data_IF_226050294232
#
_entry.id   IF_226050294232
#
_cell.length_a   1.000
_cell.length_b   1.000
_cell.length_c   1.000
_cell.angle_alpha   90.00
_cell.angle_beta   90.00
_cell.angle_gamma   90.00
#
_symmetry.space_group_name_H-M   'P 1'
#
loop_
_entity.id
_entity.type
_entity.pdbx_description
1 polymer ?
#
# COMPACT_ATOMS: atom_id res chain seq x y z
N UNK A 1 -4.34 -0.81 5.09
CA UNK A 1 -4.98 -1.85 4.43
C UNK A 1 -6.33 -1.56 3.56
N UNK A 2 -6.75 -2.10 2.37
CA UNK A 2 -7.56 -1.67 1.81
C UNK A 2 -9.14 -2.71 2.44
N UNK A 3 -9.88 -2.01 2.95
CA UNK A 3 -11.11 -2.68 3.68
C UNK A 3 -12.38 -2.16 3.19
N UNK A 4 -13.46 -3.20 3.36
CA UNK A 4 -15.25 -2.70 3.17
C UNK A 4 -15.67 -2.46 4.17
N UNK A 5 -16.18 -1.44 4.98
CA UNK A 5 -17.41 -1.56 5.82
C UNK A 5 -18.49 -1.77 5.18
N UNK A 6 -19.71 -2.52 5.86
CA UNK A 6 -20.58 -3.06 5.51
C UNK A 6 -21.40 -2.57 6.68
N UNK A 7 -22.79 -1.74 6.61
CA UNK A 7 -24.05 -1.85 7.54
C UNK A 7 -25.09 -2.38 6.99
N UNK A 8 -25.39 -3.60 8.12
CA UNK A 8 -26.15 -4.49 8.18
C UNK A 8 -27.07 -4.39 8.98
N UNK A 9 -28.06 -4.96 8.44
CA UNK A 9 -29.57 -5.27 9.38
C UNK A 9 -30.03 -6.59 9.73
N UNK A 10 -30.20 -7.06 10.89
CA UNK A 10 -30.62 -8.11 11.34
C UNK A 10 -32.16 -8.07 10.86
N UNK A 11 -32.94 -9.37 10.11
CA UNK A 11 -33.97 -8.77 9.67
C UNK A 11 -35.11 -9.99 11.11
N UNK A 12 -34.46 -10.32 12.04
CA UNK A 12 -35.25 -10.51 13.14
C UNK A 12 -35.26 -10.06 14.44
N UNK A 13 -34.56 -8.24 14.37
CA UNK A 13 -34.33 -7.39 14.95
C UNK A 13 -34.90 -6.22 14.14
N UNK A 14 -35.88 -5.38 15.04
CA UNK A 14 -36.64 -4.23 14.40
C UNK A 14 -35.75 -3.11 14.36
N UNK A 15 -34.66 -2.88 15.28
CA UNK A 15 -33.96 -1.72 15.52
C UNK A 15 -32.48 -1.48 15.30
N UNK A 16 -31.95 -2.64 15.59
CA UNK A 16 -30.33 -2.56 15.30
C UNK A 16 -29.73 -2.96 14.11
N UNK A 17 -29.23 -1.82 13.52
CA UNK A 17 -28.14 -2.18 12.52
C UNK A 17 -26.64 -2.74 13.26
N UNK A 18 -26.24 -3.55 12.44
CA UNK A 18 -24.46 -3.91 12.73
C UNK A 18 -24.02 -3.41 11.80
N UNK A 19 -22.72 -3.47 12.38
CA UNK A 19 -21.66 -3.01 11.73
C UNK A 19 -20.28 -3.99 11.39
N UNK A 20 -19.87 -4.33 9.98
CA UNK A 20 -18.82 -5.36 10.09
C UNK A 20 -17.63 -4.42 9.08
N UNK A 21 -16.67 -5.22 8.74
CA UNK A 21 -15.12 -4.91 8.23
C UNK A 21 -15.03 -6.26 7.17
N UNK A 22 -14.65 -6.54 5.87
CA UNK A 22 -14.33 -7.16 5.29
C UNK A 22 -12.73 -7.10 4.69
N UNK A 23 -12.05 -7.10 4.74
CA UNK A 23 -10.52 -6.69 4.40
C UNK A 23 -10.23 -7.19 2.93
N UNK A 24 -10.29 -6.74 2.00
CA UNK A 24 -9.76 -6.68 0.51
C UNK A 24 -8.57 -7.21 0.73
N UNK A 25 -8.20 -8.44 -0.16
CA UNK A 25 -7.34 -9.65 0.18
C UNK A 25 -5.64 -9.61 -0.79
N UNK A 26 -4.97 -8.80 -0.38
CA UNK A 26 -3.52 -8.57 -0.92
C UNK A 26 -2.94 -9.24 -1.58
N UNK A 27 -3.16 -10.88 -1.07
CA UNK A 27 -2.61 -11.79 -2.58
C UNK A 27 -3.17 -12.16 -3.87
N UNK A 28 -4.43 -11.16 -3.40
CA UNK A 28 -5.28 -11.26 -5.12
C UNK A 28 -4.49 -9.89 -6.24
N UNK A 29 -5.23 -10.67 -7.58
CA UNK A 29 -5.21 -9.60 -8.05
C UNK A 29 -5.75 -8.00 -7.90
N UNK A 30 -5.35 -7.19 -7.64
CA UNK A 30 -6.68 -5.94 -7.52
C UNK A 30 -7.06 -5.59 -8.75
N UNK A 31 -6.38 -5.82 -10.04
CA UNK A 31 -7.36 -5.88 -11.35
C UNK A 31 -7.39 -6.91 -11.77
N UNK A 32 -9.28 -7.46 -11.75
CA UNK A 32 -9.69 -8.46 -12.52
C UNK A 32 -9.74 -8.10 -14.19
N UNK A 33 -9.53 -8.98 -15.34
CA UNK A 33 -9.47 -8.82 -16.33
C UNK A 33 -11.07 -9.34 -16.32
N UNK A 34 -11.89 -9.00 -17.12
CA UNK A 34 -13.78 -9.28 -17.56
C UNK A 34 -13.71 -9.34 -18.86
N UNK A 35 -14.54 -10.23 -19.66
CA UNK A 35 -14.67 -10.83 -21.17
C UNK A 35 -15.20 -9.08 -21.28
N UNK A 36 -14.85 -8.35 -22.57
CA UNK A 36 -14.59 -7.22 -23.14
C UNK A 36 -16.47 -7.63 -24.07
N UNK A 37 -16.92 -6.68 -24.12
CA UNK A 37 -18.01 -6.48 -24.81
C UNK A 37 -17.65 -6.61 -26.60
N UNK A 38 -16.00 -5.92 -26.49
CA UNK A 38 -15.56 -5.42 -27.93
C UNK A 38 -14.34 -6.41 -28.14
N UNK A 39 -13.59 -6.89 -28.55
CA UNK A 39 -12.39 -8.13 -28.94
C UNK A 39 -11.23 -7.39 -28.66
N UNK A 40 -11.08 -5.64 -29.53
CA UNK A 40 -10.19 -4.97 -29.14
C UNK A 40 -9.88 -4.30 -27.89
N UNK A 41 -10.66 -4.21 -26.96
CA UNK A 41 -10.63 -3.49 -25.33
C UNK A 41 -10.30 -4.52 -24.62
N UNK A 42 -9.98 -4.53 -24.04
CA UNK A 42 -9.92 -4.88 -22.71
C UNK A 42 -10.41 -4.38 -20.99
N UNK A 43 -11.19 -4.95 -20.36
CA UNK A 43 -12.45 -4.58 -19.70
C UNK A 43 -11.72 -4.90 -18.23
N UNK A 44 -11.41 -4.17 -17.39
CA UNK A 44 -10.71 -4.56 -15.97
C UNK A 44 -12.05 -3.75 -14.71
N UNK A 45 -12.11 -4.98 -14.12
CA UNK A 45 -12.82 -4.29 -12.74
C UNK A 45 -12.11 -4.79 -11.42
N UNK A 46 -12.05 -3.61 -10.05
CA UNK A 46 -11.40 -3.66 -9.27
C UNK A 46 -11.99 -4.77 -8.31
N UNK A 47 -10.96 -5.44 -7.47
CA UNK A 47 -11.68 -6.66 -6.36
C UNK A 47 -12.50 -6.59 -5.36
N UNK A 48 -12.35 -4.93 -5.03
CA UNK A 48 -12.95 -4.48 -4.27
C UNK A 48 -14.69 -4.52 -4.57
N UNK A 49 -15.06 -3.68 -5.75
CA UNK A 49 -16.07 -3.82 -6.68
C UNK A 49 -16.52 -5.15 -6.56
N UNK A 50 -15.86 -6.16 -6.92
CA UNK A 50 -16.27 -7.44 -6.91
C UNK A 50 -17.01 -7.98 -5.70
N UNK A 51 -16.45 -7.44 -4.42
CA UNK A 51 -16.42 -7.82 -2.83
C UNK A 51 -17.53 -7.70 -2.78
N UNK A 52 -17.90 -5.73 -2.98
CA UNK A 52 -19.01 -5.11 -2.98
C UNK A 52 -20.35 -5.70 -3.49
N UNK A 53 -20.13 -6.26 -4.76
CA UNK A 53 -21.24 -6.43 -5.44
C UNK A 53 -21.92 -8.35 -5.00
N UNK A 54 -20.99 -9.02 -4.52
CA UNK A 54 -20.97 -10.06 -3.61
C UNK A 54 -20.80 -10.38 -2.50
N UNK A 55 -21.15 -9.01 -1.50
CA UNK A 55 -20.95 -8.59 -0.21
C UNK A 55 -22.21 -9.44 0.71
N UNK A 56 -23.30 -9.75 -0.20
CA UNK A 56 -24.38 -10.60 0.80
C UNK A 56 -23.59 -12.05 1.11
N UNK A 57 -23.47 -12.61 -0.02
CA UNK A 57 -22.43 -13.98 0.45
C UNK A 57 -22.36 -14.47 1.67
N UNK A 58 -21.39 -12.93 1.87
CA UNK A 58 -20.41 -13.37 3.55
C UNK A 58 -21.21 -13.25 4.43
N UNK A 59 -22.83 -12.11 4.19
CA UNK A 59 -23.58 -11.94 5.63
C UNK A 59 -24.71 -12.70 5.34
N UNK A 60 -24.81 -14.03 5.18
CA UNK A 60 -26.00 -14.92 5.23
C UNK A 60 -26.73 -14.53 6.60
N UNK A 61 -27.83 -14.34 6.11
CA UNK A 61 -28.98 -13.94 6.91
C UNK A 61 -29.17 -12.59 7.36
N UNK A 62 -28.34 -11.65 6.89
CA UNK A 62 -28.53 -10.80 6.86
C UNK A 62 -28.88 -9.23 5.69
N UNK A 63 -29.76 -8.37 5.99
CA UNK A 63 -29.71 -7.36 4.97
C UNK A 63 -28.79 -6.61 4.69
N UNK A 64 -28.27 -6.37 3.57
CA UNK A 64 -27.40 -5.32 3.40
C UNK A 64 -28.26 -4.15 2.69
N UNK A 65 -27.51 -3.09 4.42
CA UNK A 65 -27.78 -1.45 4.09
C UNK A 65 -26.92 -1.00 2.59
N UNK A 66 -25.51 -1.01 3.07
CA UNK A 66 -24.80 -0.51 2.32
C UNK A 66 -23.69 -1.14 2.37
N UNK A 67 -22.36 -0.64 1.52
CA UNK A 67 -21.33 -0.99 1.33
C UNK A 67 -20.14 -0.18 1.11
N UNK A 68 -19.12 0.31 1.74
CA UNK A 68 -18.16 1.18 1.21
C UNK A 68 -16.47 0.74 1.30
N UNK A 69 -15.64 1.19 0.45
CA UNK A 69 -14.49 1.28 0.37
C UNK A 69 -13.94 2.11 1.87
N UNK A 70 -12.63 1.65 2.56
CA UNK A 70 -12.02 2.44 3.08
C UNK A 70 -10.75 2.08 3.43
N UNK A 71 -9.45 3.00 3.85
CA UNK A 71 -8.36 2.72 3.84
C UNK A 71 -8.17 3.67 5.03
N UNK A 72 -6.86 2.71 5.82
CA UNK A 72 -6.73 3.04 7.07
C UNK A 72 -5.31 2.84 6.65
N UNK A 73 -4.39 4.44 7.37
CA UNK A 73 -3.19 4.32 7.73
C UNK A 73 -2.99 4.16 8.91
N UNK A 74 -1.89 3.75 9.80
CA UNK A 74 -1.81 4.12 11.49
C UNK A 74 0.09 4.45 11.33
N UNK A 75 -0.04 4.96 12.61
CA UNK A 75 1.23 5.09 12.79
C UNK A 75 2.67 3.83 12.39
N UNK A 76 3.38 4.18 12.55
CA UNK A 76 4.32 3.68 12.33
C UNK A 76 5.92 3.16 12.98
N UNK A 77 5.29 4.79 13.81
CA UNK A 77 6.61 5.02 14.39
C UNK A 77 7.06 4.22 15.43
N UNK A 78 8.14 3.81 15.88
CA UNK A 78 8.82 2.59 16.88
C UNK A 78 9.16 4.25 17.93
N UNK A 79 9.04 4.24 18.55
CA UNK A 79 9.67 4.82 20.01
C UNK A 79 9.73 3.20 20.76
N UNK A 80 11.56 3.50 20.97
CA UNK A 80 12.34 2.53 21.72
C UNK A 80 12.60 3.06 22.56
N UNK A 81 12.71 2.92 23.88
CA UNK A 81 13.36 3.76 25.03
C UNK A 81 13.94 2.62 25.49
N UNK A 82 15.46 3.51 24.51
CA UNK A 82 16.88 2.47 24.73
C UNK A 82 17.30 2.11 26.35
N UNK A 83 16.85 3.12 27.07
CA UNK A 83 17.63 3.17 28.34
C UNK A 83 16.98 1.73 29.14
N UNK A 84 15.72 1.70 28.87
CA UNK A 84 15.29 0.42 30.15
C UNK A 84 15.02 -0.77 28.81
N UNK A 85 15.72 -1.45 28.40
CA UNK A 85 15.52 -2.14 27.66
C UNK A 85 16.46 -3.35 27.67
N UNK A 86 16.35 -4.65 29.03
CA UNK A 86 17.12 -5.23 29.44
C UNK A 86 17.81 -6.12 28.15
N UNK A 87 16.52 -6.21 27.31
CA UNK A 87 16.93 -7.13 25.65
C UNK A 87 16.07 -6.94 24.78
N UNK A 88 16.99 -6.25 24.17
CA UNK A 88 16.50 -5.17 22.80
C UNK A 88 15.65 -5.81 21.74
N UNK A 89 16.23 -7.21 21.51
CA UNK A 89 15.27 -8.18 21.07
C UNK A 89 13.66 -8.33 20.92
N UNK A 90 13.56 -8.89 22.28
CA UNK A 90 12.36 -8.91 22.72
C UNK A 90 11.05 -7.91 22.83
N UNK A 91 12.19 -6.21 23.33
CA UNK A 91 11.45 -5.49 22.38
C UNK A 91 11.07 -5.02 21.51
N UNK A 92 12.03 -5.13 20.80
CA UNK A 92 11.75 -5.07 19.16
C UNK A 92 10.27 -5.79 18.53
N UNK A 93 10.40 -7.14 19.01
CA UNK A 93 9.45 -8.39 18.80
C UNK A 93 8.31 -7.38 19.39
N UNK A 94 8.35 -7.28 20.72
CA UNK A 94 6.83 -6.24 21.49
C UNK A 94 6.47 -5.10 20.33
N UNK A 95 7.31 -4.19 19.74
CA UNK A 95 7.12 -3.22 19.13
C UNK A 95 6.62 -3.45 17.71
N UNK A 96 6.93 -4.46 17.22
CA UNK A 96 6.76 -4.71 15.59
C UNK A 96 4.98 -5.57 16.14
N UNK A 97 4.90 -6.22 16.77
CA UNK A 97 3.02 -6.58 17.40
C UNK A 97 2.06 -5.23 17.61
N UNK A 98 2.63 -4.28 18.29
CA UNK A 98 1.93 -3.13 18.17
C UNK A 98 2.25 -2.10 17.38
N UNK A 99 2.93 -2.67 16.11
CA UNK A 99 2.75 -1.96 15.06
C UNK A 99 1.15 -1.99 13.76
N UNK A 100 0.78 -3.41 14.59
CA UNK A 100 -0.30 -3.99 13.63
C UNK A 100 -1.52 -3.32 14.15
N UNK A 101 -1.17 -2.51 16.16
CA UNK A 101 -2.26 -1.93 16.57
C UNK A 101 -2.17 -0.33 16.82
N UNK A 102 -0.80 0.38 15.75
CA UNK A 102 -0.86 1.65 16.08
C UNK A 102 -1.93 2.44 15.68
N UNK A 103 -1.95 3.77 16.74
CA UNK A 103 -3.17 4.65 16.16
C UNK A 103 -3.84 5.06 14.90
N UNK A 104 -4.37 4.72 14.45
CA UNK A 104 -5.38 5.44 13.12
C UNK A 104 -4.71 7.24 12.92
N UNK A 105 -3.70 7.33 11.97
CA UNK A 105 -3.40 8.41 11.70
C UNK A 105 -4.00 8.98 10.38
N UNK A 106 -4.39 8.00 9.45
CA UNK A 106 -5.45 8.68 8.30
C UNK A 106 -6.63 7.86 7.66
N UNK A 107 -7.58 8.54 7.53
CA UNK A 107 -8.62 7.33 7.61
C UNK A 107 -9.02 7.90 5.71
N UNK A 108 -8.95 7.01 4.84
CA UNK A 108 -10.01 7.31 3.33
C UNK A 108 -11.10 6.66 3.14
N UNK A 109 -11.85 7.60 2.75
CA UNK A 109 -13.60 6.91 2.20
C UNK A 109 -13.44 7.43 1.36
N UNK A 110 -14.37 6.02 0.41
CA UNK A 110 -15.18 6.78 -1.21
C UNK A 110 -16.17 8.18 -0.33
N UNK A 111 -15.90 9.42 -1.57
CA UNK A 111 -17.15 10.52 -1.12
C UNK A 111 -18.64 9.96 -1.11
N UNK A 112 -19.11 10.34 -0.17
CA UNK A 112 -21.07 9.96 -0.76
C UNK A 112 -20.78 8.58 0.46
N UNK A 113 -19.74 8.31 1.31
CA UNK A 113 -20.46 6.88 2.61
C UNK A 113 -21.18 7.76 3.23
N UNK A 114 -22.27 6.46 3.63
CA UNK A 114 -23.02 6.65 4.60
C UNK A 114 -23.26 6.97 5.86
N UNK A 115 -23.62 8.21 6.62
CA UNK A 115 -23.23 8.96 7.66
C UNK A 115 -22.98 8.27 8.70
N UNK A 116 -23.74 6.85 9.18
CA UNK A 116 -23.70 5.99 9.80
C UNK A 116 -22.41 5.06 9.98
N UNK A 117 -22.29 4.57 8.81
CA UNK A 117 -20.75 3.81 8.69
C UNK A 117 -19.33 4.93 9.07
N UNK A 118 -19.81 6.06 8.75
CA UNK A 118 -18.85 7.43 8.63
C UNK A 118 -18.39 7.41 10.24
N UNK A 119 -19.52 7.61 10.80
CA UNK A 119 -19.59 7.85 12.39
C UNK A 119 -18.60 6.88 13.08
N UNK A 120 -19.17 5.13 12.48
CA UNK A 120 -18.74 4.15 13.01
C UNK A 120 -17.52 4.18 13.10
N UNK A 121 -16.83 4.28 12.00
CA UNK A 121 -15.45 4.40 11.36
C UNK A 121 -14.69 5.27 12.58
N UNK A 122 -15.58 6.57 12.55
CA UNK A 122 -14.84 7.49 13.21
C UNK A 122 -14.60 6.92 15.30
N UNK A 123 -15.44 6.35 14.94
CA UNK A 123 -15.48 5.80 16.91
C UNK A 123 -14.50 4.56 16.97
N UNK A 124 -14.93 3.71 15.93
CA UNK A 124 -13.80 2.53 16.22
C UNK A 124 -12.67 3.06 15.70
N UNK A 125 -12.13 3.72 14.77
CA UNK A 125 -10.29 3.96 14.79
C UNK A 125 -10.24 5.72 15.77
N UNK A 126 -10.89 6.22 16.88
CA UNK A 126 -10.74 7.09 17.31
C UNK A 126 -10.44 8.38 16.85
N UNK A 127 -10.64 8.19 15.31
CA UNK A 127 -10.26 9.58 14.22
C UNK A 127 -11.10 10.69 14.31
N UNK A 128 -10.35 11.92 14.27
CA UNK A 128 -11.11 13.30 14.14
C UNK A 128 -11.39 13.83 12.45
N UNK A 129 -12.51 14.65 12.53
CA UNK A 129 -12.72 15.55 10.98
C UNK A 129 -11.26 15.67 10.07
N UNK A 130 -10.44 16.04 10.92
CA UNK A 130 -9.16 16.79 9.64
C UNK A 130 -8.29 15.14 8.93
N UNK A 131 -8.61 14.26 9.87
CA UNK A 131 -7.52 12.88 9.46
C UNK A 131 -8.27 12.05 8.03
N UNK A 132 -9.66 12.37 8.33
CA UNK A 132 -10.56 12.23 7.21
C UNK A 132 -10.41 12.20 6.22
N UNK A 133 -10.15 11.68 4.92
CA UNK A 133 -10.02 11.68 3.15
C UNK A 133 -11.18 11.63 2.58
N UNK A 134 -12.23 12.40 2.18
CA UNK A 134 -13.00 11.58 1.27
C UNK A 134 -12.44 11.68 -0.23
N UNK A 135 -12.98 10.40 -0.83
CA UNK A 135 -12.05 10.27 -2.05
C UNK A 135 -13.19 10.08 -3.17
N UNK A 136 -13.17 10.86 -3.66
CA UNK A 136 -13.79 11.04 -5.38
C UNK A 136 -13.23 10.10 -6.56
N UNK A 137 -13.48 8.39 -6.25
CA UNK A 137 -12.55 7.41 -6.73
C UNK A 137 -12.26 6.45 -6.44
N UNK A 138 -11.67 5.58 -6.73
CA UNK A 138 -11.13 4.58 -6.30
C UNK A 138 -9.91 4.75 -5.02
N UNK A 139 -10.09 4.27 -4.04
CA UNK A 139 -9.14 4.37 -3.09
C UNK A 139 -7.70 3.52 -3.51
N UNK A 140 -6.44 4.11 -2.84
CA UNK A 140 -5.17 3.58 -2.88
C UNK A 140 -4.91 3.30 -4.60
N UNK A 141 -4.33 4.47 -5.30
CA UNK A 141 -3.93 4.40 -6.61
C UNK A 141 -2.74 3.65 -7.12
N UNK A 142 -2.62 2.92 -5.81
CA UNK A 142 -0.80 2.08 -6.31
C UNK A 142 -1.31 0.96 -7.66
N UNK A 143 -2.36 0.78 -7.67
CA UNK A 143 -2.71 -0.36 -8.84
C UNK A 143 -2.57 0.02 -10.28
N UNK A 144 -2.83 1.44 -10.03
CA UNK A 144 -2.53 1.84 -11.98
C UNK A 144 -0.75 1.41 -12.26
N UNK A 145 0.20 1.34 -11.23
CA UNK A 145 1.87 0.40 -11.61
C UNK A 145 1.11 -0.47 -12.28
N UNK A 146 0.34 -1.22 -12.04
CA UNK A 146 -0.20 -2.90 -12.65
C UNK A 146 -0.59 -2.90 -13.81
N UNK A 147 -1.88 -1.11 -14.23
CA UNK A 147 -2.22 -1.29 -15.00
C UNK A 147 -1.11 -0.70 -16.37
N UNK A 148 -0.20 -0.09 -15.74
CA UNK A 148 0.78 0.55 -16.88
C UNK A 148 1.50 -0.58 -17.19
N UNK A 149 1.24 -1.54 -16.71
CA UNK A 149 2.35 -3.13 -16.92
C UNK A 149 1.59 -3.94 -18.11
N UNK A 150 0.38 -3.87 -18.44
CA UNK A 150 -0.67 -4.00 -19.52
C UNK A 150 0.06 -4.81 -20.82
N UNK A 151 0.12 -5.38 -21.37
CA UNK A 151 0.70 -6.29 -22.49
C UNK A 151 -0.31 -5.14 -23.85
N UNK A 152 0.46 -4.81 -24.81
CA UNK A 152 -0.08 -4.64 -26.19
C UNK A 152 -0.27 -2.77 -26.12
N UNK A 153 -0.25 -2.08 -25.45
CA UNK A 153 -0.03 -0.69 -24.87
C UNK A 153 1.28 -0.13 -25.27
N UNK A 154 2.19 -0.80 -25.61
CA UNK A 154 3.87 0.01 -25.47
C UNK A 154 3.55 1.31 -26.59
N UNK A 155 2.74 1.66 -27.42
CA UNK A 155 2.95 3.01 -27.88
C UNK A 155 2.04 4.40 -27.27
N UNK A 156 1.34 3.78 -25.43
CA UNK A 156 1.26 4.96 -24.71
C UNK A 156 2.26 5.03 -23.71
N UNK A 157 3.98 4.22 -23.69
CA UNK A 157 4.25 4.67 -22.85
C UNK A 157 6.19 5.18 -23.17
N UNK A 158 6.04 6.50 -22.43
CA UNK A 158 7.34 6.62 -22.46
C UNK A 158 8.53 6.09 -23.01
N UNK A 159 9.49 6.09 -23.58
CA UNK A 159 10.69 5.11 -23.81
C UNK A 159 11.24 5.20 -22.37
N UNK A 160 12.03 3.56 -22.00
CA UNK A 160 12.87 3.46 -21.30
C UNK A 160 13.77 4.71 -21.25
N UNK A 161 14.69 4.97 -20.01
CA UNK A 161 15.62 5.98 -20.28
C UNK A 161 16.85 4.88 -19.72
N UNK A 162 17.59 5.01 -20.22
CA UNK A 162 18.82 4.20 -19.75
C UNK A 162 19.65 4.76 -19.22
N UNK A 163 20.13 4.51 -17.99
CA UNK A 163 20.72 5.09 -16.75
C UNK A 163 22.80 5.11 -17.60
N UNK A 164 22.94 6.31 -17.67
CA UNK A 164 24.53 6.60 -18.33
C UNK A 164 25.85 6.29 -17.05
N UNK A 165 27.00 5.88 -17.59
CA UNK A 165 27.93 4.97 -16.55
C UNK A 165 28.45 6.71 -15.95
N UNK A 166 28.92 6.40 -14.52
CA UNK A 166 29.57 7.45 -13.92
C UNK A 166 30.91 7.44 -14.50
N UNK A 167 31.22 8.54 -15.21
CA UNK A 167 32.71 8.83 -15.92
C UNK A 167 33.68 9.31 -14.52
N UNK A 168 33.26 9.44 -13.11
CA UNK A 168 34.46 9.72 -12.18
C UNK A 168 34.95 8.60 -11.81
N UNK A 169 34.30 7.38 -12.07
CA UNK A 169 34.85 5.83 -11.62
C UNK A 169 35.26 5.37 -12.85
N UNK A 170 36.50 5.00 -12.67
CA UNK A 170 37.27 4.24 -13.89
C UNK A 170 37.10 2.48 -13.40
N UNK A 171 36.91 2.01 -14.06
CA UNK A 171 36.44 1.03 -13.87
C UNK A 171 37.38 -0.30 -13.89
N UNK A 172 38.90 0.62 -14.31
CA UNK A 172 39.76 -0.23 -14.34
C UNK A 172 40.85 -0.67 -12.99
N UNK A 173 40.26 1.06 -12.13
CA UNK A 173 40.83 0.96 -10.97
C UNK A 173 40.01 0.38 -9.70
N UNK A 174 40.87 0.18 -8.45
CA UNK A 174 40.15 0.17 -6.87
C UNK A 174 38.88 1.04 -6.71
N UNK A 175 37.42 0.93 -6.24
CA UNK A 175 36.63 1.40 -5.75
C UNK A 175 36.81 2.15 -4.48
N UNK A 176 37.52 1.21 -3.41
CA UNK A 176 37.68 1.90 -2.39
C UNK A 176 39.06 2.73 -2.63
N UNK A 177 39.90 2.64 -3.44
CA UNK A 177 41.30 3.60 -4.05
C UNK A 177 40.73 5.19 -4.60
N UNK A 178 39.48 5.07 -5.37
CA UNK A 178 39.41 6.25 -5.66
C UNK A 178 38.18 7.07 -4.92
N UNK A 179 37.60 6.22 -4.20
CA UNK A 179 36.91 7.11 -2.97
C UNK A 179 37.71 7.64 -2.07
N UNK A 180 38.85 7.47 -1.49
CA UNK A 180 39.76 7.72 -0.66
C UNK A 180 40.58 9.37 -1.10
N UNK A 181 40.71 9.07 -2.64
CA UNK A 181 41.32 9.82 -3.88
C UNK A 181 40.30 11.12 -3.34
N UNK A 182 38.94 11.07 -3.48
CA UNK A 182 37.57 12.04 -3.79
C UNK A 182 36.18 11.75 -3.92
N UNK A 183 35.66 12.92 -3.17
CA UNK A 183 34.09 12.25 -2.89
C UNK A 183 33.85 11.55 -4.23
N UNK A 184 32.75 10.97 -5.23
CA UNK A 184 32.09 10.77 -5.70
C UNK A 184 30.42 11.08 -5.74
N UNK A 185 30.09 12.15 -6.49
CA UNK A 185 28.82 12.40 -6.56
C UNK A 185 27.81 11.26 -7.37
N UNK A 186 26.83 10.57 -7.10
CA UNK A 186 26.25 9.62 -7.82
C UNK A 186 24.53 10.61 -8.36
N UNK A 187 24.03 10.51 -9.15
CA UNK A 187 22.78 11.20 -9.84
C UNK A 187 22.28 10.24 -10.51
N UNK A 188 20.95 9.74 -8.87
CA UNK A 188 20.17 8.73 -9.54
C UNK A 188 18.91 9.36 -10.36
N UNK A 189 17.83 9.36 -11.33
CA UNK A 189 18.60 7.39 -11.96
C UNK A 189 19.02 8.25 -13.20
N UNK A 190 19.36 9.16 -13.44
CA UNK A 190 20.02 9.69 -14.79
C UNK A 190 21.45 8.71 -14.90
N UNK A 191 22.22 8.35 -13.42
CA UNK A 191 23.22 7.46 -13.76
C UNK A 191 23.02 6.09 -13.42
N UNK A 192 23.89 4.90 -13.90
CA UNK A 192 23.85 3.66 -12.91
C UNK A 192 24.27 3.55 -11.31
N UNK A 193 23.15 2.83 -11.10
CA UNK A 193 23.27 1.79 -9.66
C UNK A 193 24.49 1.22 -9.48
N UNK A 194 25.12 0.67 -10.12
CA UNK A 194 26.08 -0.36 -10.34
C UNK A 194 27.28 -0.23 -9.22
N UNK A 195 27.83 1.43 -9.57
CA UNK A 195 28.80 1.62 -8.91
C UNK A 195 28.37 1.01 -7.42
N UNK A 196 27.30 1.32 -6.66
CA UNK A 196 26.81 1.13 -5.34
C UNK A 196 26.78 -0.01 -5.01
N UNK A 197 26.22 -1.00 -6.21
CA UNK A 197 25.85 -2.14 -5.69
C UNK A 197 27.59 -2.87 -5.86
N UNK A 198 28.28 -2.79 -6.91
CA UNK A 198 29.68 -3.00 -6.27
C UNK A 198 30.50 -2.89 -4.98
N UNK A 199 30.30 -1.39 -4.54
CA UNK A 199 31.05 -1.13 -3.70
C UNK A 199 30.64 -1.70 -2.49
N UNK A 200 29.03 -2.42 -2.35
CA UNK A 200 28.38 -3.26 -1.39
C UNK A 200 29.15 -4.92 -1.55
N UNK A 201 29.35 -5.35 -2.59
CA UNK A 201 30.25 -6.62 -2.93
C UNK A 201 31.31 -6.49 -2.37
N UNK A 202 32.37 -5.41 -2.74
CA UNK A 202 33.63 -5.56 -2.42
C UNK A 202 33.63 -5.57 -0.94
N UNK A 203 32.81 -4.40 -0.33
CA UNK A 203 33.02 -4.53 1.26
C UNK A 203 32.70 -5.28 1.69
N UNK A 204 31.70 -6.32 1.34
CA UNK A 204 31.30 -7.76 2.25
C UNK A 204 32.17 -8.82 1.57
N UNK A 205 33.46 -8.72 1.03
CA UNK A 205 34.53 -9.73 0.89
C UNK A 205 36.00 -8.93 1.16
N UNK A 206 35.89 -7.46 2.06
CA UNK A 206 37.24 -6.81 2.41
C UNK A 206 37.27 -7.68 3.81
N UNK A 207 38.27 -7.98 4.73
CA UNK A 207 38.68 -8.83 5.43
C UNK A 207 38.97 -7.75 6.68
N UNK A 208 38.78 -6.31 6.72
CA UNK A 208 38.54 -4.97 7.91
C UNK A 208 37.90 -4.72 8.07
#
# INVERSE_FOLDING_TARGET
>A
SLNIAALLRNPKSEEEYEYATVQVPSVLPRLVRVPSLDSESISLIMLEQIIEMNIDKLFLGYDIICAYPYRVMRNADLTIEEDEAADLLTEIEKQVKKRQWGEVIKLEVEDGIDKRLLSWLKKDFTIDGDDIYKINGPLDLTFFMKLYGIEGFDHLRNKPYKPQPVLEIDPEKDLFSQIRNQDILLFHPYQTFDPVVDFVRKAATDPN
#
